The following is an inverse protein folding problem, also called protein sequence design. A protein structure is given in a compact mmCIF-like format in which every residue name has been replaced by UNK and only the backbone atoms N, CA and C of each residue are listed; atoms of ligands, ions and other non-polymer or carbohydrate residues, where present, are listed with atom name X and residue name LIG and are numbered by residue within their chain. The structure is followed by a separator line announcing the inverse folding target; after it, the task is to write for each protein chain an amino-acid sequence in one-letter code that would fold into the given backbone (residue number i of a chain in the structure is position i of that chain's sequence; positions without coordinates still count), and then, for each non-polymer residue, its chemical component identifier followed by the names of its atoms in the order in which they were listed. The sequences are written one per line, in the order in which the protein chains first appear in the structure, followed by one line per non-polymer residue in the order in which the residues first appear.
data_IF_030966507005
#
_entry.id   IF_030966507005
#
_cell.length_a   1.000
_cell.length_b   1.000
_cell.length_c   1.000
_cell.angle_alpha   90.00
_cell.angle_beta   90.00
_cell.angle_gamma   90.00
#
_symmetry.space_group_name_H-M   'P 1'
#
loop_
_entity.id
_entity.type
_entity.pdbx_description
1 polymer ?
#
# COMPACT_ATOMS: atom_id res chain seq x y z
N UNK A 1 3.53 -3.13 -26.18
CA UNK A 1 3.76 -1.43 -26.78
C UNK A 1 5.25 -0.38 -26.25
N UNK A 2 4.95 0.16 -25.22
CA UNK A 2 5.90 1.09 -24.80
C UNK A 2 7.37 1.12 -24.39
N UNK A 3 7.97 -0.38 -24.64
CA UNK A 3 9.09 -0.98 -23.75
C UNK A 3 10.49 -0.77 -24.86
N UNK A 4 9.62 -0.78 -26.22
CA UNK A 4 10.28 -0.12 -27.48
C UNK A 4 10.84 0.97 -27.44
N UNK A 5 9.90 1.91 -26.53
CA UNK A 5 9.89 3.27 -26.78
C UNK A 5 10.71 3.79 -26.18
N UNK A 6 10.99 3.10 -24.96
CA UNK A 6 11.78 3.27 -23.60
C UNK A 6 13.00 2.64 -23.55
N UNK A 7 13.35 1.15 -24.53
CA UNK A 7 14.73 0.73 -24.43
C UNK A 7 15.38 1.10 -25.66
N UNK A 8 16.04 1.85 -25.89
CA UNK A 8 16.86 1.73 -26.88
C UNK A 8 17.61 0.44 -27.83
N UNK A 9 18.36 -0.31 -26.98
CA UNK A 9 19.27 -1.63 -27.20
C UNK A 9 18.03 -2.50 -28.28
N UNK A 10 16.30 -2.42 -27.11
CA UNK A 10 15.31 -3.27 -27.58
C UNK A 10 15.19 -2.71 -29.06
N UNK A 11 14.72 -1.75 -29.23
CA UNK A 11 14.36 -0.71 -30.19
C UNK A 11 15.24 -1.39 -31.28
N UNK A 12 16.59 -1.02 -31.49
CA UNK A 12 17.98 -1.18 -32.45
C UNK A 12 18.02 -2.49 -32.60
N UNK A 13 17.76 -3.89 -31.73
CA UNK A 13 17.68 -4.86 -32.20
C UNK A 13 16.43 -5.59 -32.83
N UNK A 14 15.17 -4.97 -32.78
CA UNK A 14 14.11 -5.21 -33.29
C UNK A 14 14.02 -4.79 -34.93
N UNK A 15 15.40 -3.33 -35.27
CA UNK A 15 15.14 -2.85 -36.37
C UNK A 15 16.29 -3.54 -37.07
N UNK A 16 16.81 -4.15 -36.53
CA UNK A 16 18.20 -4.83 -37.25
C UNK A 16 18.13 -5.86 -37.38
N UNK A 17 17.31 -7.02 -36.75
CA UNK A 17 17.00 -8.19 -37.30
C UNK A 17 15.90 -8.84 -37.05
N UNK A 18 15.09 -9.30 -38.76
CA UNK A 18 14.34 -9.62 -39.23
C UNK A 18 13.03 -10.71 -37.96
N UNK A 19 14.37 -11.50 -37.71
CA UNK A 19 13.71 -12.56 -36.41
C UNK A 19 13.12 -12.24 -35.23
N UNK A 20 13.94 -11.32 -34.70
CA UNK A 20 13.83 -10.50 -33.25
C UNK A 20 12.22 -9.55 -34.48
N UNK A 21 12.30 -8.98 -34.95
CA UNK A 21 11.05 -8.05 -35.69
C UNK A 21 9.73 -9.04 -35.27
N UNK A 22 9.60 -10.54 -36.05
CA UNK A 22 9.13 -11.12 -36.21
C UNK A 22 8.34 -11.98 -34.68
N UNK A 23 9.37 -12.10 -34.07
CA UNK A 23 8.94 -12.48 -32.95
C UNK A 23 8.58 -11.38 -31.78
N UNK A 24 8.78 -10.33 -31.89
CA UNK A 24 7.87 -9.51 -31.34
C UNK A 24 6.74 -8.49 -31.75
N UNK A 25 6.42 -8.64 -33.17
CA UNK A 25 5.29 -8.29 -33.66
C UNK A 25 4.53 -9.49 -33.27
N UNK A 26 4.89 -11.02 -33.43
CA UNK A 26 4.22 -11.98 -33.38
C UNK A 26 3.22 -12.15 -31.49
N UNK A 27 4.35 -11.61 -30.91
CA UNK A 27 4.15 -11.54 -29.26
C UNK A 27 3.77 -10.00 -28.68
N UNK A 28 3.37 -9.02 -29.66
CA UNK A 28 2.46 -7.86 -29.65
C UNK A 28 0.95 -8.28 -30.09
N UNK A 29 0.85 -9.05 -30.85
CA UNK A 29 -0.39 -9.87 -31.06
C UNK A 29 -1.54 -10.86 -30.24
N UNK A 30 -0.60 -11.41 -29.40
CA UNK A 30 -0.89 -12.36 -28.54
C UNK A 30 -1.27 -11.63 -27.56
N UNK A 31 -0.47 -10.56 -27.38
CA UNK A 31 -0.59 -9.60 -25.92
C UNK A 31 -2.28 -9.68 -25.41
N UNK A 32 -2.61 -9.53 -24.56
CA UNK A 32 -4.08 -9.47 -23.81
C UNK A 32 -4.64 -10.91 -24.01
N UNK A 33 -4.28 -12.05 -24.60
CA UNK A 33 -4.81 -13.02 -24.65
C UNK A 33 -5.07 -13.58 -23.89
N UNK A 34 -6.04 -14.42 -22.59
CA UNK A 34 -6.19 -14.97 -21.40
C UNK A 34 -5.40 -16.72 -21.73
N UNK A 35 -4.75 -17.09 -20.75
CA UNK A 35 -3.65 -18.17 -21.24
C UNK A 35 -4.59 -19.15 -20.37
N UNK A 36 -4.94 -18.75 -18.99
CA UNK A 36 -5.66 -20.33 -18.36
C UNK A 36 -6.80 -19.58 -17.08
N UNK A 37 -7.69 -19.93 -16.64
CA UNK A 37 -8.81 -19.35 -15.53
C UNK A 37 -7.72 -20.15 -14.30
N UNK A 38 -7.14 -19.45 -13.11
CA UNK A 38 -6.70 -19.58 -12.15
C UNK A 38 -7.29 -19.05 -10.94
N UNK A 39 -7.56 -19.78 -9.84
CA UNK A 39 -8.05 -19.80 -8.64
C UNK A 39 -7.43 -18.22 -7.93
N UNK A 40 -8.62 -17.30 -7.65
CA UNK A 40 -7.69 -15.75 -7.02
C UNK A 40 -7.18 -16.69 -5.62
N UNK A 41 -5.98 -15.64 -5.04
CA UNK A 41 -5.23 -16.72 -3.82
C UNK A 41 -6.02 -16.25 -2.46
N UNK A 42 -6.95 -15.58 -2.67
CA UNK A 42 -7.50 -14.89 -1.44
C UNK A 42 -8.77 -14.72 -1.39
N UNK A 43 -9.48 -14.96 -2.89
CA UNK A 43 -10.80 -14.23 -3.01
C UNK A 43 -11.73 -15.53 -3.22
N UNK A 44 -12.91 -15.02 -1.90
CA UNK A 44 -13.82 -16.21 -1.97
C UNK A 44 -15.39 -15.32 -1.91
N UNK A 45 -16.03 -16.18 -2.58
CA UNK A 45 -17.50 -15.66 -3.09
C UNK A 45 -18.23 -16.26 -2.24
N UNK A 46 -19.43 -15.68 -1.12
CA UNK A 46 -20.29 -16.23 -0.65
C UNK A 46 -22.07 -15.40 -0.84
N UNK A 47 -22.89 -16.33 -1.17
CA UNK A 47 -24.13 -16.16 -2.12
C UNK A 47 -24.68 -16.87 -0.59
N UNK A 48 -26.64 -16.35 -0.24
CA UNK A 48 -27.40 -16.56 0.33
C UNK A 48 -28.18 -17.67 -0.67
N UNK A 49 -28.09 -18.14 -1.69
CA UNK A 49 -28.99 -18.68 -2.72
C UNK A 49 -27.65 -19.59 -3.65
N UNK A 50 -28.17 -20.83 -4.02
CA UNK A 50 -26.83 -21.69 -4.76
C UNK A 50 -26.22 -20.69 -5.74
N UNK A 51 -25.03 -20.34 -5.89
CA UNK A 51 -23.84 -19.43 -7.00
C UNK A 51 -24.46 -20.07 -8.22
N UNK A 52 -24.83 -21.43 -8.67
CA UNK A 52 -25.13 -21.31 -9.66
C UNK A 52 -26.44 -20.69 -10.31
N UNK A 53 -27.20 -19.77 -9.46
CA UNK A 53 -28.18 -19.35 -9.98
C UNK A 53 -27.61 -17.43 -10.09
N UNK A 54 -26.19 -17.10 -10.03
CA UNK A 54 -25.82 -16.34 -10.62
C UNK A 54 -24.78 -16.06 -11.33
N UNK A 55 -23.91 -17.25 -11.40
CA UNK A 55 -22.74 -17.11 -11.57
C UNK A 55 -22.69 -18.73 -12.05
N UNK A 56 -22.09 -18.95 -13.40
CA UNK A 56 -21.25 -20.22 -14.17
C UNK A 56 -20.23 -20.51 -12.64
N UNK A 57 -19.64 -21.73 -12.40
CA UNK A 57 -18.81 -22.43 -11.55
C UNK A 57 -17.81 -23.50 -12.35
N UNK A 58 -16.82 -23.44 -11.86
CA UNK A 58 -15.72 -24.31 -12.21
C UNK A 58 -14.96 -25.17 -11.49
N UNK A 59 -14.58 -26.25 -11.46
CA UNK A 59 -13.37 -26.93 -10.51
C UNK A 59 -12.26 -26.44 -10.63
N UNK A 60 -11.39 -26.29 -9.85
CA UNK A 60 -10.11 -25.80 -10.11
C UNK A 60 -9.20 -26.78 -10.46
N UNK A 61 -8.20 -26.60 -11.37
CA UNK A 61 -7.56 -27.69 -12.18
C UNK A 61 -6.03 -27.90 -11.28
N UNK A 62 -6.41 -27.34 -9.97
CA UNK A 62 -5.02 -27.75 -8.78
C UNK A 62 -5.24 -27.72 -7.43
N UNK A 63 -5.09 -29.25 -6.89
CA UNK A 63 -6.10 -29.59 -5.39
C UNK A 63 -5.38 -30.97 -5.42
N UNK A 64 -5.03 -31.30 -3.92
CA UNK A 64 -4.24 -32.42 -3.63
C UNK A 64 -5.82 -33.18 -3.16
N UNK A 65 -6.55 -33.58 -3.87
CA UNK A 65 -8.06 -34.46 -3.84
C UNK A 65 -9.03 -33.75 -3.39
N UNK A 66 -9.10 -32.36 -2.85
CA UNK A 66 -10.50 -31.81 -3.15
C UNK A 66 -10.67 -30.78 -3.88
N UNK A 67 -11.70 -31.21 -4.65
CA UNK A 67 -12.37 -30.40 -5.90
C UNK A 67 -12.83 -29.00 -5.27
N UNK A 68 -12.07 -27.97 -5.03
CA UNK A 68 -12.30 -26.53 -5.09
C UNK A 68 -12.92 -25.98 -6.28
N UNK A 69 -14.10 -25.23 -5.34
CA UNK A 69 -14.79 -24.82 -7.03
C UNK A 69 -14.41 -23.07 -6.72
N UNK A 70 -14.29 -22.73 -8.49
CA UNK A 70 -14.28 -21.74 -8.55
C UNK A 70 -15.56 -20.95 -9.33
N UNK A 71 -15.46 -19.75 -9.28
CA UNK A 71 -16.49 -18.85 -10.28
C UNK A 71 -15.38 -18.93 -11.83
N UNK A 72 -16.42 -18.76 -12.45
CA UNK A 72 -15.65 -18.47 -13.63
C UNK A 72 -15.54 -17.11 -14.39
N UNK A 73 -16.13 -16.08 -13.48
CA UNK A 73 -16.45 -14.87 -13.55
C UNK A 73 -15.19 -14.36 -13.24
N UNK A 74 -15.02 -12.90 -13.16
CA UNK A 74 -13.84 -12.34 -12.41
C UNK A 74 -14.29 -11.37 -11.57
N UNK A 75 -12.87 -10.71 -10.54
CA UNK A 75 -13.37 -10.18 -9.60
C UNK A 75 -14.41 -8.99 -9.85
N UNK A 76 -13.97 -7.92 -10.96
CA UNK A 76 -15.07 -7.11 -11.30
C UNK A 76 -16.32 -7.71 -11.87
N UNK A 77 -16.67 -8.43 -12.01
CA UNK A 77 -18.31 -8.88 -12.51
C UNK A 77 -18.66 -9.55 -11.46
N UNK A 78 -17.75 -10.06 -10.19
CA UNK A 78 -18.55 -10.75 -9.22
C UNK A 78 -19.16 -9.39 -8.22
N UNK A 79 -18.12 -8.24 -8.02
CA UNK A 79 -18.78 -7.03 -7.54
C UNK A 79 -19.83 -6.42 -8.23
N UNK A 80 -19.69 -6.65 -9.75
CA UNK A 80 -21.24 -5.71 -10.14
C UNK A 80 -22.78 -6.29 -10.15
N UNK A 81 -22.50 -7.81 -10.44
CA UNK A 81 -23.51 -8.56 -9.55
C UNK A 81 -24.25 -8.10 -8.64
N UNK A 82 -23.04 -7.87 -7.36
CA UNK A 82 -23.62 -7.46 -5.91
C UNK A 82 -23.25 -8.40 -5.12
N UNK A 83 -22.57 -9.57 -5.41
CA UNK A 83 -22.03 -10.77 -4.02
C UNK A 83 -21.33 -10.52 -3.22
N UNK A 84 -21.23 -10.77 -2.31
CA UNK A 84 -20.67 -10.44 -1.13
C UNK A 84 -19.25 -11.51 -1.75
N UNK A 85 -18.00 -10.81 -1.21
CA UNK A 85 -16.81 -10.99 -1.68
C UNK A 85 -15.58 -10.81 -0.81
N UNK A 86 -14.98 -11.99 0.12
CA UNK A 86 -13.90 -11.85 0.73
C UNK A 86 -12.63 -12.35 0.76
N UNK A 87 -11.52 -11.88 1.30
CA UNK A 87 -10.72 -11.86 0.84
C UNK A 87 -9.97 -12.88 2.42
N UNK A 88 -9.48 -14.04 2.29
CA UNK A 88 -8.79 -14.72 2.88
C UNK A 88 -7.21 -14.85 2.60
N UNK A 89 -6.07 -13.89 3.26
CA UNK A 89 -4.86 -13.59 2.80
C UNK A 89 -4.20 -15.00 3.84
N UNK A 90 -3.60 -15.70 3.31
CA UNK A 90 -2.70 -16.46 3.86
C UNK A 90 -1.00 -15.57 4.55
N UNK A 91 -1.18 -15.06 5.55
CA UNK A 91 0.51 -14.58 5.42
C UNK A 91 0.84 -15.15 5.91
N UNK A 92 2.65 -15.56 5.63
CA UNK A 92 3.74 -16.32 5.96
C UNK A 92 4.15 -15.95 7.42
N UNK A 93 4.41 -14.51 7.68
CA UNK A 93 4.25 -13.69 8.77
C UNK A 93 3.77 -13.66 10.36
N UNK A 94 2.49 -14.29 9.79
CA UNK A 94 1.45 -15.01 11.07
C UNK A 94 2.25 -16.29 11.57
N UNK A 95 2.33 -16.97 10.57
CA UNK A 95 2.57 -18.78 10.56
C UNK A 95 4.27 -18.83 11.09
N UNK A 96 5.19 -17.76 10.98
CA UNK A 96 6.24 -17.43 11.70
C UNK A 96 5.97 -16.84 12.78
N UNK A 97 5.03 -16.20 13.33
CA UNK A 97 5.01 -15.85 15.02
C UNK A 97 4.45 -16.93 15.46
N UNK A 98 3.77 -17.37 14.97
CA UNK A 98 2.76 -18.61 15.42
C UNK A 98 3.78 -20.03 15.73
N UNK A 99 4.70 -19.99 14.81
CA UNK A 99 5.79 -21.29 15.25
C UNK A 99 6.94 -20.27 16.08
N UNK A 100 7.04 -19.38 16.30
CA UNK A 100 8.12 -18.80 16.75
C UNK A 100 7.46 -18.71 18.69
N UNK A 101 5.83 -18.55 18.44
CA UNK A 101 5.58 -18.63 20.03
C UNK A 101 6.04 -20.20 20.55
N UNK A 102 5.81 -20.84 19.70
CA UNK A 102 5.52 -22.38 20.17
C UNK A 102 6.57 -22.72 20.61
N UNK A 103 8.08 -22.37 19.98
CA UNK A 103 8.85 -22.92 20.13
C UNK A 103 9.95 -22.06 21.56
N UNK A 104 9.32 -20.93 22.08
CA UNK A 104 9.73 -20.49 22.93
C UNK A 104 8.94 -20.55 24.09
N UNK A 105 7.21 -21.49 23.99
CA UNK A 105 6.61 -21.95 25.28
C UNK A 105 7.79 -23.15 25.36
N UNK A 106 7.81 -24.14 24.44
CA UNK A 106 8.66 -25.47 24.69
C UNK A 106 10.17 -25.31 25.29
N UNK A 107 10.81 -23.86 24.59
CA UNK A 107 12.18 -24.17 25.27
C UNK A 107 12.39 -23.43 26.60
N UNK A 108 11.41 -22.34 26.76
CA UNK A 108 11.47 -21.79 28.23
C UNK A 108 10.26 -21.60 29.18
N UNK A 109 8.89 -22.27 28.49
CA UNK A 109 7.91 -22.25 29.43
C UNK A 109 7.33 -20.69 29.58
N UNK A 110 7.63 -20.25 28.32
CA UNK A 110 6.95 -18.36 28.28
C UNK A 110 6.15 -18.94 27.65
N UNK A 111 4.72 -18.48 27.84
CA UNK A 111 3.67 -18.07 26.95
C UNK A 111 3.36 -16.92 26.73
N UNK A 112 3.68 -16.52 24.97
CA UNK A 112 3.80 -14.93 24.74
C UNK A 112 2.13 -14.80 24.40
N UNK A 113 1.36 -13.86 24.60
CA UNK A 113 0.11 -13.51 24.50
C UNK A 113 0.60 -12.22 23.12
N UNK A 114 0.23 -12.59 21.58
CA UNK A 114 0.24 -11.24 20.42
C UNK A 114 -0.29 -10.67 20.72
N UNK A 115 -1.72 -10.24 21.42
CA UNK A 115 -2.46 -9.50 21.77
C UNK A 115 -2.39 -8.28 22.65
N UNK A 116 -1.23 -8.20 23.67
CA UNK A 116 -1.10 -7.64 24.70
C UNK A 116 0.14 -7.18 24.62
N UNK A 117 1.23 -7.08 23.44
CA UNK A 117 2.53 -7.03 23.57
C UNK A 117 2.77 -5.05 23.70
N UNK A 118 4.05 -4.96 24.68
CA UNK A 118 3.85 -3.63 24.46
C UNK A 118 4.59 -2.78 23.16
N UNK A 119 3.87 -1.68 23.08
CA UNK A 119 4.62 -0.94 21.61
C UNK A 119 5.77 -0.07 21.99
N UNK A 120 6.34 -0.01 23.27
CA UNK A 120 7.50 0.80 23.73
C UNK A 120 8.59 0.00 23.95
N UNK A 121 8.95 -1.01 24.23
CA UNK A 121 10.31 -2.05 24.19
C UNK A 121 11.21 -1.52 23.20
N UNK A 122 12.38 -0.57 24.54
CA UNK A 122 13.46 -0.09 24.38
C UNK A 122 14.43 -1.24 23.49
N UNK A 123 14.20 -2.27 24.00
CA UNK A 123 15.58 -3.27 23.10
C UNK A 123 14.98 -3.84 22.05
N UNK A 124 13.65 -3.41 21.44
CA UNK A 124 13.01 -3.90 19.86
C UNK A 124 13.89 -2.41 19.44
N UNK A 125 13.36 -1.35 19.76
CA UNK A 125 14.03 -0.24 19.31
C UNK A 125 14.97 -0.15 19.02
N UNK A 126 16.14 -0.51 19.88
CA UNK A 126 18.25 -0.53 19.43
C UNK A 126 18.09 -1.88 18.20
N UNK A 127 17.17 -2.65 18.41
CA UNK A 127 17.49 -3.52 17.32
C UNK A 127 17.21 -3.35 15.91
N UNK A 128 16.13 -2.34 16.06
CA UNK A 128 15.74 -1.41 14.58
C UNK A 128 16.46 -0.72 14.18
N UNK A 129 17.36 -0.59 15.12
CA UNK A 129 18.19 1.24 15.27
C UNK A 129 19.69 0.87 14.86
N UNK A 130 20.18 -0.71 15.22
CA UNK A 130 21.32 -0.98 15.19
C UNK A 130 21.41 -1.99 13.29
N UNK A 131 20.17 -1.44 12.78
CA UNK A 131 20.23 -2.18 11.29
C UNK A 131 19.68 -3.84 10.74
N UNK A 132 19.69 -4.67 11.68
CA UNK A 132 19.56 -5.95 11.92
C UNK A 132 18.15 -6.49 12.45
N UNK A 133 17.43 -5.93 10.84
CA UNK A 133 16.28 -6.12 10.73
C UNK A 133 15.95 -7.49 9.64
N UNK A 134 17.30 -8.88 9.48
CA UNK A 134 17.07 -9.76 8.43
C UNK A 134 15.50 -10.63 8.87
N UNK A 135 14.54 -11.01 8.46
CA UNK A 135 13.77 -11.54 9.27
C UNK A 135 12.57 -10.75 9.82
N UNK A 136 12.95 -9.50 9.40
CA UNK A 136 11.52 -8.40 10.31
C UNK A 136 11.05 -7.78 9.31
N UNK A 137 9.49 -8.56 9.58
CA UNK A 137 8.71 -8.21 8.30
C UNK A 137 8.67 -6.58 7.71
N UNK A 138 8.52 -6.31 6.62
CA UNK A 138 8.44 -5.06 5.61
C UNK A 138 9.64 -4.44 5.56
N UNK A 139 10.67 -4.69 6.64
CA UNK A 139 12.16 -4.19 7.05
C UNK A 139 12.90 -4.93 6.70
N UNK A 140 13.19 -5.85 5.62
CA UNK A 140 14.39 -6.66 5.30
C UNK A 140 15.56 -6.27 3.94
N UNK A 141 14.53 -5.39 3.21
CA UNK A 141 15.05 -4.82 2.34
C UNK A 141 16.57 -3.89 2.44
N UNK A 142 18.03 -3.94 1.48
CA UNK A 142 18.80 -3.55 1.53
C UNK A 142 18.57 -1.82 2.29
N UNK A 143 18.17 -1.12 1.29
CA UNK A 143 17.42 0.18 1.56
C UNK A 143 16.47 0.80 2.51
N UNK A 144 15.64 -0.30 2.88
CA UNK A 144 14.57 0.24 4.18
C UNK A 144 15.63 -0.07 5.30
N UNK A 145 16.73 -0.98 5.54
CA UNK A 145 17.68 -1.40 6.68
C UNK A 145 18.51 0.14 6.75
N UNK A 146 18.79 0.14 6.06
CA UNK A 146 19.79 1.52 5.74
C UNK A 146 19.08 2.72 6.36
N UNK A 147 17.95 2.67 6.11
CA UNK A 147 16.59 4.49 6.14
C UNK A 147 16.26 4.27 7.72
N UNK A 148 15.83 2.57 8.19
CA UNK A 148 15.57 2.26 9.55
C UNK A 148 16.56 2.47 10.73
N UNK A 149 18.13 2.60 10.26
CA UNK A 149 19.45 2.15 10.52
C UNK A 149 19.76 4.03 10.73
N UNK A 150 19.33 5.42 9.36
CA UNK A 150 19.32 6.46 10.03
C UNK A 150 18.67 6.80 10.92
N UNK A 151 17.05 6.36 11.08
CA UNK A 151 16.25 6.68 11.34
C UNK A 151 16.07 6.70 12.99
N UNK A 152 16.90 5.77 13.61
CA UNK A 152 17.05 5.39 14.43
C UNK A 152 15.44 5.31 15.33
N UNK A 153 14.62 4.67 15.43
CA UNK A 153 12.92 4.87 15.55
C UNK A 153 13.23 4.40 17.11
N UNK A 154 11.88 4.95 17.69
CA UNK A 154 11.92 5.34 19.27
C UNK A 154 10.46 5.34 19.52
N UNK A 155 9.46 5.14 18.50
CA UNK A 155 7.81 5.05 18.80
C UNK A 155 7.31 3.97 17.96
N UNK A 156 6.51 3.42 17.58
CA UNK A 156 5.83 3.01 16.33
C UNK A 156 5.29 3.79 15.50
N UNK A 157 5.18 5.00 16.11
CA UNK A 157 4.70 5.95 14.64
C UNK A 157 5.76 5.87 13.61
N UNK A 158 7.52 6.07 14.40
CA UNK A 158 8.31 6.36 13.38
C UNK A 158 8.57 4.87 12.65
N UNK A 159 7.69 3.50 12.55
CA UNK A 159 8.27 2.82 11.68
C UNK A 159 7.11 2.48 10.90
N UNK A 160 6.02 3.22 11.38
CA UNK A 160 4.75 3.12 10.31
C UNK A 160 5.13 4.26 9.61
N UNK A 161 5.49 5.58 9.62
CA UNK A 161 5.87 6.25 8.64
C UNK A 161 7.03 6.27 7.82
N UNK A 162 8.14 5.59 8.15
CA UNK A 162 9.25 4.54 7.26
C UNK A 162 8.28 3.59 6.09
N UNK A 163 7.87 2.66 6.45
CA UNK A 163 7.12 1.65 5.97
C UNK A 163 5.74 2.51 4.68
N UNK A 164 5.00 3.76 5.10
CA UNK A 164 4.37 4.22 4.31
C UNK A 164 5.71 5.25 3.41
N UNK A 165 6.37 6.21 3.81
CA UNK A 165 7.04 6.64 2.93
C UNK A 165 8.14 5.95 2.08
N UNK A 166 8.37 5.03 2.34
CA UNK A 166 9.59 4.13 1.63
C UNK A 166 8.98 3.33 0.21
N UNK A 167 8.44 3.98 -0.29
CA UNK A 167 8.08 3.74 -1.43
C UNK A 167 7.92 4.65 -2.58
N UNK A 168 7.65 4.29 -3.90
CA UNK A 168 8.32 5.33 -5.13
C UNK A 168 7.57 6.41 -5.41
N UNK A 169 8.17 7.86 -5.31
CA UNK A 169 7.26 9.19 -5.02
C UNK A 169 7.55 9.49 -3.79
N UNK A 170 6.90 9.21 -2.66
CA UNK A 170 7.18 9.77 -1.13
C UNK A 170 8.93 9.21 -0.62
N UNK A 171 9.49 8.52 -1.35
CA UNK A 171 10.76 8.37 -0.67
C UNK A 171 11.39 9.50 -0.90
N UNK A 172 11.41 10.14 -1.61
CA UNK A 172 12.11 11.55 -1.67
C UNK A 172 12.08 12.29 -0.17
N UNK A 173 11.05 12.16 0.33
CA UNK A 173 10.97 12.56 1.59
C UNK A 173 11.55 12.35 2.85
N UNK A 174 12.07 10.72 2.84
CA UNK A 174 12.53 10.29 3.93
C UNK A 174 13.67 10.58 4.66
N UNK A 175 14.59 11.23 4.14
CA UNK A 175 15.80 13.05 4.29
C UNK A 175 15.33 13.58 5.27
N UNK A 176 14.55 14.35 4.90
CA UNK A 176 14.05 15.32 5.49
C UNK A 176 13.22 14.52 6.67
N UNK A 177 11.98 13.61 6.34
CA UNK A 177 11.89 13.11 7.74
C UNK A 177 13.06 12.86 8.78
N UNK A 178 13.92 12.03 8.83
CA UNK A 178 14.77 11.31 9.40
C UNK A 178 15.65 12.85 10.15
N UNK A 179 15.78 14.21 9.41
CA UNK A 179 16.70 14.84 9.83
C UNK A 179 16.02 15.62 10.70
N UNK A 180 14.40 16.15 10.27
CA UNK A 180 13.49 16.99 11.06
C UNK A 180 13.07 15.98 12.34
N UNK A 181 13.23 14.65 12.47
CA UNK A 181 13.27 13.69 13.67
C UNK A 181 14.59 14.11 14.72
N UNK A 182 15.54 14.15 13.87
CA UNK A 182 16.98 14.25 14.44
C UNK A 182 17.26 16.06 15.04
N UNK A 183 16.19 16.59 14.56
CA UNK A 183 16.44 18.27 15.08
C UNK A 183 17.72 18.93 14.21
N UNK A 184 18.00 18.32 13.28
CA UNK A 184 18.98 19.09 11.98
C UNK A 184 18.57 19.63 11.34
N UNK A 185 16.90 19.36 10.78
CA UNK A 185 16.07 20.73 10.45
C UNK A 185 15.05 20.47 10.95
N UNK A 186 14.88 22.27 11.29
CA UNK A 186 13.43 22.24 12.35
C UNK A 186 12.15 22.00 11.29
N UNK A 187 11.41 21.51 12.36
CA UNK A 187 10.04 20.67 11.76
C UNK A 187 9.25 22.17 11.03
N UNK A 188 8.77 22.38 10.19
CA UNK A 188 8.13 23.28 9.45
C UNK A 188 7.11 22.45 8.98
N UNK A 189 6.05 23.78 9.28
CA UNK A 189 4.19 23.53 8.57
C UNK A 189 3.92 24.34 8.02
N UNK A 190 3.25 23.75 6.79
CA UNK A 190 2.39 25.15 5.84
C UNK A 190 1.63 25.67 6.27
N UNK A 191 1.10 25.36 7.80
CA UNK A 191 0.21 26.40 8.15
C UNK A 191 0.69 25.80 9.75
N UNK A 192 0.12 27.14 11.08
CA UNK A 192 0.32 26.64 12.13
C UNK A 192 -1.06 25.66 12.36
N UNK A 193 -1.87 26.18 12.07
CA UNK A 193 -3.44 24.81 12.19
C UNK A 193 -3.16 23.42 11.56
N UNK A 194 -1.74 23.81 11.31
CA UNK A 194 -1.33 22.07 10.26
C UNK A 194 -0.34 20.98 11.46
N UNK A 195 0.10 21.56 12.08
CA UNK A 195 0.62 21.64 13.50
C UNK A 195 0.44 20.44 14.07
N UNK A 196 -0.72 20.19 14.59
CA UNK A 196 -1.37 18.55 15.42
C UNK A 196 -1.44 17.49 14.66
N UNK A 197 -1.99 17.90 13.49
CA UNK A 197 -2.37 16.90 12.41
C UNK A 197 -1.01 16.59 11.53
N UNK A 198 0.48 17.07 11.59
CA UNK A 198 1.80 16.57 11.36
C UNK A 198 3.09 16.41 12.08
N UNK A 199 2.84 16.59 13.24
CA UNK A 199 3.65 16.60 14.55
C UNK A 199 4.10 15.50 14.64
N UNK A 200 3.04 14.10 14.55
CA UNK A 200 4.14 12.36 14.30
C UNK A 200 4.75 12.39 13.26
N UNK A 201 4.43 13.35 12.03
CA UNK A 201 5.69 12.81 11.25
C UNK A 201 6.21 13.97 10.81
N UNK A 202 6.39 15.06 11.86
CA UNK A 202 7.79 15.90 11.89
C UNK A 202 7.67 16.86 10.18
N UNK A 203 6.31 17.38 10.31
CA UNK A 203 5.60 18.10 9.45
C UNK A 203 5.66 17.33 7.82
N UNK A 204 5.85 16.21 7.78
CA UNK A 204 5.75 15.35 6.43
C UNK A 204 4.50 15.10 6.62
N UNK A 205 3.76 15.36 5.11
CA UNK A 205 2.89 14.62 4.95
C UNK A 205 2.79 12.83 4.60
N UNK A 206 1.95 12.25 5.37
CA UNK A 206 2.76 10.57 5.21
C UNK A 206 1.54 9.68 4.76
N UNK A 207 0.13 10.48 5.33
CA UNK A 207 -1.01 8.68 5.45
C UNK A 207 -1.85 9.74 4.84
N UNK A 208 -3.10 9.10 4.00
CA UNK A 208 -4.25 9.96 3.85
C UNK A 208 -4.95 10.50 4.45
N UNK A 209 -5.11 9.93 5.79
CA UNK A 209 -5.95 10.57 7.01
C UNK A 209 -5.58 12.03 7.18
N UNK A 210 -4.48 12.46 7.04
CA UNK A 210 -3.58 13.72 7.31
C UNK A 210 -3.92 14.36 6.29
N UNK A 211 -4.43 14.27 4.89
CA UNK A 211 -4.79 14.86 3.64
C UNK A 211 -6.02 15.16 4.29
N UNK A 212 -7.60 14.43 4.82
CA UNK A 212 -8.65 14.60 5.11
C UNK A 212 -8.46 15.54 5.88
N UNK A 213 -7.73 15.58 6.97
CA UNK A 213 -7.99 16.58 8.33
C UNK A 213 -7.33 17.69 7.82
N UNK A 214 -6.29 18.17 7.37
CA UNK A 214 -5.45 18.91 6.61
C UNK A 214 -6.93 19.60 5.78
N UNK A 215 -7.60 19.05 4.90
CA UNK A 215 -9.04 19.96 4.42
C UNK A 215 -10.03 20.52 5.18
N UNK A 216 -10.21 19.42 6.10
CA UNK A 216 -11.46 19.87 7.02
C UNK A 216 -10.77 20.63 7.88
N UNK A 217 -9.72 21.02 8.35
CA UNK A 217 -9.00 21.74 9.21
C UNK A 217 -8.95 23.41 8.05
N UNK A 218 -8.64 23.28 7.18
CA UNK A 218 -8.38 24.31 6.32
C UNK A 218 -9.70 24.88 5.96
N UNK A 219 -10.60 24.04 5.44
CA UNK A 219 -11.41 24.45 4.24
C UNK A 219 -12.82 23.77 4.89
N UNK A 220 -13.27 23.86 6.19
CA UNK A 220 -14.68 23.00 6.69
C UNK A 220 -14.93 22.46 5.78
N UNK A 221 -14.29 21.28 5.25
CA UNK A 221 -14.59 19.65 4.39
C UNK A 221 -15.46 18.75 5.82
N UNK A 222 -16.34 18.15 5.36
CA UNK A 222 -16.95 16.89 6.19
C UNK A 222 -16.02 15.60 5.84
N UNK A 223 -15.86 14.51 6.42
CA UNK A 223 -14.76 13.98 6.04
C UNK A 223 -15.47 12.89 4.90
N UNK A 224 -16.48 12.85 4.66
CA UNK A 224 -17.23 11.97 3.22
C UNK A 224 -16.57 13.15 1.98
N UNK A 225 -17.15 14.29 2.05
CA UNK A 225 -16.17 15.61 1.29
C UNK A 225 -14.75 15.57 1.18
N UNK A 226 -13.79 15.31 2.35
CA UNK A 226 -12.40 15.26 1.97
C UNK A 226 -11.96 13.69 1.41
N UNK A 227 -12.58 12.79 1.74
CA UNK A 227 -12.23 11.69 0.49
C UNK A 227 -12.92 11.60 -0.52
N UNK A 228 -13.90 12.13 -1.52
CA UNK A 228 -13.91 12.74 -2.54
C UNK A 228 -12.64 13.57 -2.83
N UNK A 229 -12.34 14.59 -2.37
CA UNK A 229 -11.47 15.17 -2.73
C UNK A 229 -9.79 14.42 -2.77
N UNK A 230 -9.71 14.00 -1.75
CA UNK A 230 -8.48 12.60 -1.71
C UNK A 230 -8.77 12.00 -2.98
N UNK A 231 -10.11 11.21 -3.37
CA UNK A 231 -9.76 10.29 -4.13
C UNK A 231 -9.23 11.14 -6.20
N UNK A 232 -10.66 12.35 -5.91
CA UNK A 232 -10.08 13.71 -6.92
C UNK A 232 -7.95 13.42 -7.46
N UNK A 233 -7.31 13.63 -6.31
CA UNK A 233 -6.15 13.99 -6.37
C UNK A 233 -5.56 12.81 -6.78
N UNK A 234 -6.01 11.88 -6.15
CA UNK A 234 -5.15 10.36 -6.75
C UNK A 234 -5.16 10.31 -8.14
N UNK A 235 -6.76 10.23 -9.05
CA UNK A 235 -7.01 10.11 -10.16
C UNK A 235 -6.79 11.10 -10.95
N UNK A 236 -6.27 12.53 -10.79
CA UNK A 236 -5.56 13.46 -11.49
C UNK A 236 -6.79 13.82 -12.19
N UNK A 237 -8.08 13.83 -12.28
CA UNK A 237 -9.34 13.76 -12.96
C UNK A 237 -9.59 15.51 -13.39
N UNK A 238 -9.07 16.41 -14.51
CA UNK A 238 -8.82 18.01 -14.57
C UNK A 238 -10.39 18.51 -13.99
N UNK A 239 -11.33 17.71 -14.33
CA UNK A 239 -12.62 18.79 -14.30
C UNK A 239 -13.34 18.37 -12.89
N UNK A 240 -12.70 17.46 -12.02
CA UNK A 240 -13.28 17.43 -10.93
C UNK A 240 -12.24 18.17 -10.05
N UNK A 241 -11.23 18.12 -10.29
CA UNK A 241 -9.61 18.76 -9.67
C UNK A 241 -9.88 20.21 -9.50
N UNK A 242 -10.68 20.97 -10.66
CA UNK A 242 -10.79 22.47 -10.79
C UNK A 242 -11.71 22.59 -9.77
N UNK A 243 -13.17 21.77 -9.88
CA UNK A 243 -13.98 22.05 -9.04
C UNK A 243 -13.66 22.02 -7.35
N UNK A 244 -12.81 21.18 -7.05
CA UNK A 244 -12.59 21.15 -5.64
C UNK A 244 -11.18 21.83 -5.32
N UNK A 245 -10.83 22.68 -6.36
CA UNK A 245 -10.19 23.54 -6.13
C UNK A 245 -11.10 24.72 -5.78
N UNK A 246 -11.82 25.36 -6.54
CA UNK A 246 -12.85 26.33 -5.99
C UNK A 246 -13.50 26.26 -4.99
N UNK A 247 -14.05 25.07 -4.30
CA UNK A 247 -14.63 24.18 -3.23
C UNK A 247 -13.77 24.60 -2.22
N UNK A 248 -12.20 23.99 -2.39
CA UNK A 248 -11.52 24.14 -0.97
C UNK A 248 -11.27 25.91 -0.68
N UNK A 249 -10.73 26.58 -1.97
CA UNK A 249 -10.27 28.43 -1.83
C UNK A 249 -11.95 28.96 -1.15
N UNK A 250 -13.16 28.28 -1.64
CA UNK A 250 -14.31 28.89 -0.84
C UNK A 250 -14.22 28.54 0.27
N UNK A 251 -14.37 27.52 0.23
CA UNK A 251 -14.11 26.84 2.13
C UNK A 251 -13.19 27.52 2.77
N UNK A 252 -11.67 27.93 2.62
CA UNK A 252 -10.80 27.94 3.27
C UNK A 252 -10.75 30.18 3.55
N UNK A 253 -11.93 29.93 2.63
CA UNK A 253 -12.12 32.08 2.87
C UNK A 253 -13.60 32.06 4.22
N UNK A 254 -13.86 30.67 4.07
CA UNK A 254 -14.95 31.11 4.90
C UNK A 254 -14.65 30.91 6.19
N UNK A 255 -13.28 29.84 6.40
CA UNK A 255 -12.55 29.89 7.60
C UNK A 255 -11.33 30.80 8.14
N UNK A 256 -11.23 32.00 7.25
CA UNK A 256 -10.55 33.06 7.91
C UNK A 256 -9.39 33.08 6.84
N UNK A 257 -9.02 32.53 6.30
CA UNK A 257 -7.46 32.53 5.44
C UNK A 257 -8.07 33.04 4.39
N UNK A 258 -6.95 33.81 3.79
CA UNK A 258 -6.14 34.98 2.92
C UNK A 258 -6.00 33.58 1.43
N UNK A 259 -6.24 34.56 0.56
CA UNK A 259 -6.50 34.16 -0.93
C UNK A 259 -5.18 33.77 -1.53
#
# INVERSE_FOLDING_TARGET
GESLDENSELRNIYQEDDTVRNLVDSARRLEGIARHASTHAAGVVISKQPLTSYVPLQRASKGNGEATVMTQFTMEDIAHIGLLKMDFLGLANLTILGKAKEIIGQSRGIDIDLHHIPMDDAKTFDLLSSGETVGVFQLEGAGMRRYVKELKPTTFSDIAAMIALYRPGPMEHVPTFIKAKHGIEPIRYPHPTLSSILEETYGVIVYQEQVLFIVQALAGYSLGQADIFRKAMGKKIPAVMKKEKRNFIGGARKMGYSA
#
